data_IF_545050095791
#
_entry.id   IF_545050095791
#
_cell.length_a   1.000
_cell.length_b   1.000
_cell.length_c   1.000
_cell.angle_alpha   90.00
_cell.angle_beta   90.00
_cell.angle_gamma   90.00
#
_symmetry.space_group_name_H-M   'P 1'
#
loop_
_entity.id
_entity.type
_entity.pdbx_description
1 polymer ?
#
# COMPACT_ATOMS: atom_id res chain seq x y z
N UNK A 1 23.58 -62.60 -30.60
CA UNK A 1 24.07 -61.06 -31.21
C UNK A 1 22.88 -60.09 -30.66
N UNK A 2 23.07 -59.72 -29.60
CA UNK A 2 22.51 -58.28 -29.11
C UNK A 2 22.93 -57.18 -29.77
N UNK A 3 21.69 -56.43 -29.76
CA UNK A 3 21.74 -54.84 -30.48
C UNK A 3 22.64 -54.19 -29.50
N UNK A 4 23.36 -53.07 -29.62
CA UNK A 4 24.18 -52.49 -29.01
C UNK A 4 23.72 -51.16 -29.00
N UNK A 5 23.16 -50.28 -27.42
CA UNK A 5 22.41 -49.06 -27.07
C UNK A 5 22.83 -48.30 -27.68
N UNK A 6 22.60 -46.97 -28.20
CA UNK A 6 22.93 -46.28 -28.32
C UNK A 6 23.85 -44.96 -27.08
N UNK A 7 24.52 -44.58 -27.69
CA UNK A 7 25.42 -43.78 -26.44
C UNK A 7 24.66 -42.32 -26.50
N UNK A 8 24.41 -42.09 -25.62
CA UNK A 8 23.91 -40.30 -25.28
C UNK A 8 25.16 -39.55 -25.36
N UNK A 9 24.97 -38.66 -26.20
CA UNK A 9 25.92 -37.35 -26.30
C UNK A 9 26.44 -36.67 -25.28
N UNK A 10 27.56 -36.21 -24.86
CA UNK A 10 28.26 -35.58 -23.81
C UNK A 10 27.42 -34.32 -23.22
N UNK A 11 27.09 -34.04 -22.41
CA UNK A 11 26.44 -32.64 -22.06
C UNK A 11 27.19 -31.38 -22.35
N UNK A 12 26.47 -30.41 -22.75
CA UNK A 12 27.62 -29.01 -23.10
C UNK A 12 28.31 -28.77 -21.88
N UNK A 13 29.51 -28.40 -21.90
CA UNK A 13 30.05 -27.50 -20.93
C UNK A 13 29.26 -26.40 -20.62
N UNK A 14 29.11 -26.05 -19.18
CA UNK A 14 28.19 -24.81 -19.25
C UNK A 14 29.30 -23.53 -18.72
N UNK A 15 29.54 -22.62 -19.65
CA UNK A 15 30.43 -21.32 -19.64
C UNK A 15 30.45 -21.04 -18.62
N UNK A 16 31.10 -21.08 -17.40
CA UNK A 16 31.91 -20.39 -16.33
C UNK A 16 31.02 -18.99 -16.88
N UNK A 17 29.98 -18.58 -16.24
CA UNK A 17 29.60 -16.93 -16.39
C UNK A 17 30.47 -16.18 -15.38
N UNK A 18 31.21 -15.41 -15.90
CA UNK A 18 31.91 -13.84 -15.16
C UNK A 18 31.26 -13.27 -14.38
N UNK A 19 31.49 -13.09 -13.10
CA UNK A 19 30.43 -12.50 -12.09
C UNK A 19 30.53 -10.90 -12.79
N UNK A 20 29.40 -10.76 -13.01
CA UNK A 20 28.69 -9.31 -13.69
C UNK A 20 28.88 -8.50 -12.09
N UNK A 21 29.59 -7.12 -12.29
CA UNK A 21 29.57 -6.64 -10.68
C UNK A 21 28.54 -5.86 -10.80
N UNK A 22 27.58 -6.30 -9.64
CA UNK A 22 26.45 -5.53 -9.01
C UNK A 22 26.81 -4.06 -9.35
N UNK A 23 25.85 -3.51 -10.02
CA UNK A 23 26.21 -1.97 -10.26
C UNK A 23 25.31 -1.58 -8.59
N UNK A 24 26.09 -1.44 -7.84
CA UNK A 24 25.87 -0.26 -6.60
C UNK A 24 24.79 0.46 -7.23
N UNK A 25 23.59 0.31 -6.45
CA UNK A 25 22.20 0.33 -6.56
C UNK A 25 22.62 2.05 -5.82
N UNK A 26 22.62 2.97 -6.16
CA UNK A 26 22.71 4.26 -5.26
C UNK A 26 20.94 4.64 -4.87
N UNK A 27 21.15 4.91 -3.13
CA UNK A 27 20.20 4.76 -2.56
C UNK A 27 19.39 5.71 -2.53
N UNK A 28 17.93 5.58 -3.40
CA UNK A 28 17.06 6.89 -3.66
C UNK A 28 16.84 7.44 -2.64
N UNK A 29 17.57 8.36 -2.44
CA UNK A 29 17.81 9.88 -1.38
C UNK A 29 15.76 10.32 -1.89
N UNK A 30 15.29 10.82 -0.62
CA UNK A 30 14.50 11.84 -0.57
C UNK A 30 14.69 13.22 -1.70
N UNK A 31 14.30 13.41 -2.29
CA UNK A 31 14.37 14.92 -3.22
C UNK A 31 14.27 16.30 -2.47
N UNK A 32 13.80 15.88 -0.86
CA UNK A 32 13.25 17.21 -0.03
C UNK A 32 13.98 16.90 1.04
N UNK A 33 14.88 17.31 1.72
CA UNK A 33 15.48 16.96 3.00
C UNK A 33 14.47 17.00 4.33
N UNK A 34 14.42 16.01 4.93
CA UNK A 34 13.36 15.93 5.93
C UNK A 34 13.71 16.78 7.59
N UNK A 35 12.49 17.92 7.67
CA UNK A 35 12.77 18.66 8.63
C UNK A 35 13.40 17.81 9.66
N UNK A 36 14.46 18.96 10.71
CA UNK A 36 14.45 18.21 12.17
C UNK A 36 12.98 19.01 13.03
N UNK A 37 12.90 17.62 13.74
CA UNK A 37 12.17 17.74 14.67
C UNK A 37 11.81 18.62 15.74
N UNK A 38 12.63 19.11 15.97
CA UNK A 38 12.41 20.59 16.95
C UNK A 38 12.57 22.00 16.43
N UNK A 39 12.00 21.76 15.36
CA UNK A 39 11.97 22.79 14.17
C UNK A 39 10.46 22.98 14.05
N UNK A 40 10.00 22.06 14.13
CA UNK A 40 8.34 22.06 13.70
C UNK A 40 7.15 22.74 14.76
N UNK A 41 6.47 22.89 14.38
CA UNK A 41 5.43 23.41 15.37
C UNK A 41 4.94 22.68 16.42
N UNK A 42 4.62 22.73 17.56
CA UNK A 42 4.76 21.56 18.66
C UNK A 42 3.13 20.61 18.42
N UNK A 43 2.61 20.93 17.93
CA UNK A 43 0.98 20.14 17.17
C UNK A 43 1.86 18.78 16.42
N UNK A 44 2.50 19.61 15.74
CA UNK A 44 2.88 18.06 14.25
C UNK A 44 3.88 17.55 15.05
N UNK A 45 5.00 18.11 16.13
CA UNK A 45 5.56 17.30 17.02
C UNK A 45 5.32 16.58 17.45
N UNK A 46 4.42 16.92 18.56
CA UNK A 46 3.34 16.04 19.56
C UNK A 46 3.20 14.84 18.69
N UNK A 47 2.36 15.14 17.98
CA UNK A 47 1.37 13.68 16.71
C UNK A 47 2.47 13.04 15.76
N UNK A 48 3.76 13.31 15.75
CA UNK A 48 4.56 12.63 15.12
C UNK A 48 5.50 11.88 16.08
N UNK A 49 5.66 12.02 17.67
CA UNK A 49 6.23 11.23 18.64
C UNK A 49 4.77 10.42 19.17
N UNK A 50 3.94 10.59 19.10
CA UNK A 50 2.87 9.67 19.68
C UNK A 50 2.50 8.69 18.19
N UNK A 51 2.72 8.74 17.07
CA UNK A 51 2.66 8.10 16.29
C UNK A 51 4.25 6.83 15.91
N UNK A 52 5.31 7.60 16.81
CA UNK A 52 6.56 7.04 17.07
C UNK A 52 6.26 6.27 18.00
N UNK A 53 5.60 6.30 19.33
CA UNK A 53 5.49 5.42 20.38
C UNK A 53 4.75 4.47 20.05
N UNK A 54 3.65 4.55 19.26
CA UNK A 54 2.48 3.67 18.83
C UNK A 54 3.35 2.58 18.05
N UNK A 55 4.21 2.89 17.19
CA UNK A 55 4.66 2.42 15.82
C UNK A 55 6.07 1.52 16.12
N UNK A 56 6.28 2.37 16.76
CA UNK A 56 7.96 1.76 17.00
C UNK A 56 8.82 2.43 16.60
N UNK A 57 8.54 3.21 15.24
CA UNK A 57 9.15 4.27 14.34
C UNK A 57 8.22 5.21 13.83
N UNK A 58 8.74 5.96 12.96
CA UNK A 58 8.24 7.74 12.23
C UNK A 58 8.24 7.34 10.99
N UNK A 59 6.75 6.93 10.47
CA UNK A 59 6.46 6.90 8.83
C UNK A 59 7.29 8.19 8.42
N UNK A 60 7.61 7.68 7.28
CA UNK A 60 8.70 9.21 6.08
C UNK A 60 7.43 9.83 5.96
N UNK A 61 5.98 9.26 5.61
CA UNK A 61 5.02 10.18 4.80
C UNK A 61 4.90 11.40 6.18
N UNK A 62 4.36 11.23 7.62
CA UNK A 62 4.60 12.12 8.79
C UNK A 62 6.45 13.12 8.39
N UNK A 63 7.02 12.64 8.36
CA UNK A 63 8.32 13.80 7.75
C UNK A 63 8.28 14.66 6.57
N UNK A 64 8.05 14.03 5.35
CA UNK A 64 7.63 14.35 4.55
C UNK A 64 7.22 15.49 4.25
N UNK A 65 5.94 15.29 4.75
CA UNK A 65 4.82 16.27 4.74
C UNK A 65 5.34 17.26 5.63
N UNK A 66 5.53 17.56 7.12
CA UNK A 66 6.04 18.12 7.84
C UNK A 66 6.87 19.45 7.60
N UNK A 67 7.28 19.20 6.38
CA UNK A 67 7.82 20.81 5.22
C UNK A 67 6.78 21.78 4.97
N UNK A 68 5.63 21.30 5.44
CA UNK A 68 4.87 22.25 4.81
C UNK A 68 3.66 22.29 6.26
N UNK A 69 3.66 22.88 7.35
CA UNK A 69 2.35 22.88 8.28
C UNK A 69 1.53 22.56 8.25
N UNK A 70 0.97 24.00 7.29
CA UNK A 70 -0.49 24.29 6.83
C UNK A 70 -0.99 22.98 6.22
N UNK A 71 -0.31 22.24 5.20
CA UNK A 71 -1.01 21.18 3.92
C UNK A 71 -0.51 19.72 5.31
N UNK A 72 0.16 19.87 5.38
CA UNK A 72 -0.20 18.45 6.67
C UNK A 72 -0.67 18.65 7.68
N UNK A 73 -1.63 19.42 7.99
CA UNK A 73 -2.51 19.50 9.26
C UNK A 73 -3.80 19.01 8.21
N UNK A 74 -4.08 19.87 7.03
CA UNK A 74 -4.93 19.39 6.18
C UNK A 74 -5.17 18.01 5.87
N UNK A 75 -4.10 17.78 5.36
CA UNK A 75 -3.83 16.02 4.88
C UNK A 75 -4.09 14.73 5.71
N UNK A 76 -3.48 15.43 6.80
CA UNK A 76 -3.80 14.11 7.88
C UNK A 76 -5.01 14.71 8.53
N UNK A 77 -6.01 15.62 8.47
CA UNK A 77 -7.07 16.10 8.92
C UNK A 77 -8.09 14.94 8.29
N UNK A 78 -7.48 15.40 6.65
CA UNK A 78 -8.65 14.83 5.78
C UNK A 78 -8.71 13.36 5.98
N UNK A 79 -7.40 12.54 5.84
CA UNK A 79 -6.57 11.04 6.32
C UNK A 79 -7.71 10.77 7.59
N UNK A 80 -7.55 11.32 8.17
CA UNK A 80 -8.22 11.07 9.44
C UNK A 80 -10.06 10.62 9.59
N UNK A 81 -10.68 11.59 8.57
CA UNK A 81 -11.74 11.51 8.39
C UNK A 81 -12.14 10.58 7.39
N UNK A 82 -11.18 9.73 6.65
CA UNK A 82 -11.76 9.04 6.07
C UNK A 82 -11.07 7.63 6.38
N UNK A 83 -9.98 7.99 7.32
CA UNK A 83 -9.28 6.52 7.66
C UNK A 83 -10.12 5.54 8.66
N UNK A 84 -9.82 6.78 9.81
CA UNK A 84 -10.08 6.57 11.18
C UNK A 84 -11.97 6.68 11.23
N UNK A 85 -12.74 6.87 10.61
CA UNK A 85 -13.69 6.92 11.08
C UNK A 85 -14.70 5.38 11.12
N UNK A 86 -15.30 5.65 12.16
CA UNK A 86 -15.78 4.14 13.10
C UNK A 86 -17.21 3.97 12.63
N UNK A 87 -18.03 4.94 11.99
CA UNK A 87 -19.14 4.65 11.35
C UNK A 87 -19.07 4.37 9.74
N UNK A 88 -20.12 3.52 9.04
CA UNK A 88 -20.34 2.85 7.65
C UNK A 88 -20.10 1.91 7.89
N UNK A 89 -20.03 1.24 6.76
CA UNK A 89 -20.13 -0.19 6.48
C UNK A 89 -18.55 -1.03 5.98
N UNK A 90 -17.92 -0.14 5.80
CA UNK A 90 -16.10 -0.05 5.23
C UNK A 90 -15.45 -0.49 6.43
N UNK A 91 -14.95 -1.57 7.03
CA UNK A 91 -13.88 -1.88 7.71
C UNK A 91 -12.95 -1.63 7.65
N UNK A 92 -11.63 -1.18 8.53
CA UNK A 92 -10.48 -0.59 7.88
C UNK A 92 -9.73 -1.45 7.61
N UNK A 93 -9.78 -3.00 7.24
CA UNK A 93 -9.59 -3.68 6.40
C UNK A 93 -9.63 -3.45 5.22
N UNK A 94 -11.10 -3.24 4.24
CA UNK A 94 -11.33 -2.53 3.10
C UNK A 94 -10.85 -1.15 2.93
N UNK A 95 -10.51 -0.08 4.04
CA UNK A 95 -10.20 0.62 3.48
C UNK A 95 -8.69 0.72 3.23
N UNK A 96 -7.96 0.10 3.82
CA UNK A 96 -6.30 -0.15 3.05
C UNK A 96 -6.46 -1.03 1.99
N UNK A 97 -7.38 -2.07 1.92
CA UNK A 97 -7.27 -2.43 0.58
C UNK A 97 -7.95 -2.15 -0.78
N UNK A 98 -8.88 -1.03 -0.45
CA UNK A 98 -8.70 0.16 -1.46
C UNK A 98 -7.19 0.88 -1.68
N UNK A 99 -6.74 1.06 -0.67
CA UNK A 99 -5.48 1.66 -0.73
C UNK A 99 -4.44 1.50 -1.51
N UNK A 100 -4.49 0.52 -0.99
CA UNK A 100 -3.44 -0.76 -1.56
C UNK A 100 -3.48 -1.11 -2.97
N UNK A 101 -4.90 -1.51 -3.56
CA UNK A 101 -4.89 -1.80 -4.62
C UNK A 101 -4.94 -0.76 -5.88
N UNK A 102 -5.16 0.83 -5.39
CA UNK A 102 -5.59 1.94 -6.03
C UNK A 102 -3.85 2.64 -6.30
N UNK A 103 -3.22 2.33 -5.08
CA UNK A 103 -1.52 2.84 -5.22
C UNK A 103 -0.83 2.00 -5.87
N UNK A 104 -1.82 0.07 -5.78
CA UNK A 104 -0.49 -0.30 -7.19
C UNK A 104 -0.57 -0.02 -8.43
N UNK A 105 -2.12 0.32 -8.80
CA UNK A 105 -2.06 0.92 -9.91
C UNK A 105 -1.45 2.37 -10.49
N UNK A 106 -1.51 3.20 -9.58
CA UNK A 106 -0.31 4.11 -9.59
C UNK A 106 0.71 4.01 -9.18
N UNK A 107 1.46 3.03 -8.95
CA UNK A 107 2.91 2.53 -9.13
C UNK A 107 3.40 3.23 -7.66
N UNK A 108 2.86 3.68 -6.57
CA UNK A 108 3.18 4.06 -5.51
C UNK A 108 4.33 3.01 -4.65
N UNK A 109 5.38 3.36 -4.76
CA UNK A 109 6.04 2.05 -3.99
C UNK A 109 5.91 2.41 -2.37
N UNK A 110 5.75 3.86 -1.96
CA UNK A 110 5.71 3.92 -0.52
C UNK A 110 3.94 3.40 -0.18
N UNK A 111 2.96 3.81 -0.65
CA UNK A 111 1.82 3.74 -0.11
C UNK A 111 1.32 2.15 -0.25
N UNK A 112 1.66 1.36 -1.61
CA UNK A 112 1.83 -0.07 -1.82
C UNK A 112 2.23 -0.92 -0.48
N UNK A 113 3.50 -0.51 0.12
CA UNK A 113 4.52 -1.16 1.01
C UNK A 113 3.30 -0.48 2.58
N UNK A 114 3.56 0.63 2.62
CA UNK A 114 2.86 0.95 4.53
C UNK A 114 1.52 0.89 4.05
N UNK A 115 0.45 0.51 3.22
CA UNK A 115 -0.53 0.67 3.53
C UNK A 115 -0.74 -1.13 3.47
N UNK A 116 -0.12 -1.97 2.43
CA UNK A 116 0.41 -3.16 2.47
C UNK A 116 0.32 -3.86 4.24
N UNK A 117 1.28 -3.13 4.72
CA UNK A 117 1.59 -3.33 5.76
C UNK A 117 0.40 -3.46 7.13
N UNK A 118 -0.88 -2.63 7.16
CA UNK A 118 -1.74 -1.92 7.72
C UNK A 118 -2.75 -3.11 6.94
N UNK A 119 -3.09 -3.57 5.93
CA UNK A 119 -4.03 -4.04 5.23
C UNK A 119 -3.88 -5.98 6.09
N UNK A 120 -2.47 -5.90 6.05
CA UNK A 120 -2.07 -7.50 6.85
C UNK A 120 -2.71 -7.76 8.39
N UNK A 121 -2.28 -6.68 8.77
CA UNK A 121 -2.59 -6.54 9.98
C UNK A 121 -4.32 -6.67 10.46
N UNK A 122 -4.76 -5.99 9.75
CA UNK A 122 -6.39 -5.76 9.94
C UNK A 122 -7.16 -7.48 9.37
N UNK A 123 -6.49 -7.41 8.08
CA UNK A 123 -7.35 -8.57 7.42
C UNK A 123 -6.56 -10.10 8.36
N UNK A 124 -5.93 -10.15 9.30
CA UNK A 124 -4.88 -11.30 9.49
C UNK A 124 -4.76 -11.97 8.63
N UNK A 125 -4.67 -11.50 7.68
CA UNK A 125 -3.95 -12.27 6.37
C UNK A 125 -2.74 -11.89 5.88
N UNK A 126 -1.36 -12.77 6.13
CA UNK A 126 0.25 -11.99 6.15
C UNK A 126 0.18 -11.76 4.17
N UNK A 127 -0.53 -12.34 3.31
CA UNK A 127 -0.46 -12.59 1.83
C UNK A 127 -1.27 -11.93 1.19
N UNK A 128 -2.43 -10.91 1.73
CA UNK A 128 -3.37 -10.41 0.93
C UNK A 128 -3.02 -9.22 0.71
N UNK A 129 -2.04 -8.72 1.10
CA UNK A 129 -1.30 -7.31 0.56
C UNK A 129 -0.63 -7.27 -0.70
N UNK A 130 -0.01 -8.62 -0.83
CA UNK A 130 0.68 -8.87 -1.98
C UNK A 130 0.23 -9.24 -3.23
N UNK A 131 -1.02 -10.21 -2.72
CA UNK A 131 -2.36 -10.55 -4.07
C UNK A 131 -3.07 -9.33 -4.30
N UNK A 132 -3.39 -8.81 -3.75
CA UNK A 132 -4.58 -7.79 -4.16
C UNK A 132 -3.26 -6.70 -4.83
N UNK A 133 -2.03 -6.07 -4.17
CA UNK A 133 -1.42 -5.23 -5.66
C UNK A 133 -0.99 -5.91 -6.77
N UNK A 134 -0.54 -7.08 -6.87
CA UNK A 134 -0.06 -7.62 -8.03
C UNK A 134 -1.56 -7.96 -8.91
N UNK A 135 -2.38 -8.49 -8.29
CA UNK A 135 -3.77 -8.77 -9.23
C UNK A 135 -4.94 -9.53 -8.02
N UNK A 136 -5.92 -8.39 -7.73
CA UNK A 136 -7.13 -8.52 -6.84
C UNK A 136 -7.57 -8.97 -7.16
N UNK A 137 -8.34 -9.40 -8.85
CA UNK A 137 -9.57 -10.21 -8.89
C UNK A 137 -8.74 -11.62 -8.95
N UNK A 138 -7.44 -11.83 -8.74
CA UNK A 138 -7.44 -13.43 -8.19
C UNK A 138 -6.70 -13.61 -6.44
N UNK A 139 -6.71 -12.50 -6.16
CA UNK A 139 -6.56 -12.60 -4.53
C UNK A 139 -8.20 -12.95 -3.18
N UNK A 140 -7.17 -13.79 -2.57
CA UNK A 140 -8.21 -14.39 -1.12
C UNK A 140 -9.06 -13.33 -0.34
N UNK A 141 -9.89 -12.45 -1.37
CA UNK A 141 -11.16 -11.63 -0.99
C UNK A 141 -12.34 -12.00 -0.59
N UNK A 142 -13.23 -11.68 -0.57
CA UNK A 142 -14.69 -11.60 -0.66
C UNK A 142 -15.45 -11.33 -2.10
N UNK A 143 -16.34 -11.67 -2.79
CA UNK A 143 -17.13 -10.99 -3.62
C UNK A 143 -17.60 -9.55 -3.53
N UNK A 144 -18.02 -9.33 -2.61
CA UNK A 144 -18.23 -7.62 -2.10
C UNK A 144 -16.98 -7.05 -1.58
N UNK A 145 -15.67 -7.29 -1.55
CA UNK A 145 -14.37 -6.48 -1.66
C UNK A 145 -13.98 -6.51 -2.76
N UNK A 146 -14.29 -7.78 -3.84
CA UNK A 146 -13.74 -7.55 -5.26
C UNK A 146 -14.68 -6.43 -5.92
N UNK A 147 -15.90 -6.52 -5.52
CA UNK A 147 -17.36 -5.22 -6.16
C UNK A 147 -16.58 -4.20 -6.06
N UNK A 148 -16.18 -3.85 -4.31
CA UNK A 148 -15.27 -2.73 -4.02
C UNK A 148 -14.28 -2.08 -4.99
N UNK A 149 -13.51 -3.18 -5.00
CA UNK A 149 -12.20 -2.68 -5.91
C UNK A 149 -12.07 -3.01 -6.97
N UNK A 150 -13.61 -3.10 -7.90
CA UNK A 150 -13.74 -3.26 -9.51
C UNK A 150 -13.85 -1.18 -9.38
N UNK A 151 -15.34 -0.55 -8.57
CA UNK A 151 -15.21 0.37 -8.41
C UNK A 151 -14.43 1.24 -8.01
N UNK A 152 -13.21 0.95 -7.16
CA UNK A 152 -12.05 1.80 -6.63
C UNK A 152 -11.36 1.95 -8.06
N UNK A 153 -11.14 1.03 -8.48
CA UNK A 153 -10.06 1.33 -9.60
C UNK A 153 -11.02 2.26 -10.70
N UNK A 154 -12.01 1.93 -11.24
CA UNK A 154 -12.89 2.99 -11.95
C UNK A 154 -12.72 3.89 -11.57
N UNK A 155 -12.97 4.59 -10.51
CA UNK A 155 -12.81 5.69 -9.65
C UNK A 155 -11.52 5.81 -9.94
N UNK A 156 -10.06 5.12 -9.64
CA UNK A 156 -8.96 5.23 -9.84
C UNK A 156 -8.59 5.82 -11.39
N UNK A 157 -8.79 5.22 -12.44
CA UNK A 157 -8.25 4.96 -13.47
C UNK A 157 -9.10 5.80 -14.45
N UNK A 158 -10.09 5.90 -14.66
CA UNK A 158 -11.61 6.12 -15.63
C UNK A 158 -12.70 6.67 -14.92
N UNK A 159 -12.57 8.03 -13.99
CA UNK A 159 -13.89 7.87 -13.12
C UNK A 159 -15.10 9.08 -13.85
N UNK A 160 -14.37 9.32 -15.18
CA UNK A 160 -15.30 9.95 -15.78
C UNK A 160 -16.38 9.03 -16.71
N UNK A 161 -16.08 7.98 -16.87
CA UNK A 161 -16.96 6.13 -17.24
C UNK A 161 -17.68 6.47 -16.18
N UNK A 162 -17.84 6.99 -14.98
CA UNK A 162 -18.77 5.97 -13.81
C UNK A 162 -20.24 6.53 -14.11
N UNK A 163 -20.90 5.47 -13.87
CA UNK A 163 -22.71 5.82 -14.79
C UNK A 163 -23.34 4.98 -12.86
N UNK A 164 -24.66 5.12 -13.49
CA UNK A 164 -25.60 4.88 -12.20
C UNK A 164 -25.36 2.99 -12.28
N UNK A 165 -25.21 2.23 -12.91
CA UNK A 165 -25.38 0.65 -13.02
C UNK A 165 -23.92 0.28 -12.17
N UNK A 166 -22.47 1.08 -12.13
CA UNK A 166 -21.59 0.94 -10.99
C UNK A 166 -22.29 1.08 -9.26
N UNK A 167 -22.78 1.80 -9.62
CA UNK A 167 -24.14 2.20 -8.02
C UNK A 167 -24.86 1.03 -7.57
N UNK A 168 -25.84 0.66 -8.84
CA UNK A 168 -26.13 -0.55 -8.62
C UNK A 168 -26.00 -2.14 -8.18
N UNK A 169 -24.09 -2.14 -8.67
CA UNK A 169 -23.84 -3.30 -8.77
C UNK A 169 -22.95 -3.27 -7.35
N UNK A 170 -22.65 -1.79 -6.58
CA UNK A 170 -22.34 -2.39 -5.29
C UNK A 170 -23.43 -2.11 -3.92
N UNK A 171 -24.76 -1.70 -4.52
CA UNK A 171 -25.70 -1.93 -3.76
C UNK A 171 -26.20 -3.43 -3.87
N UNK A 172 -25.61 -3.91 -4.98
CA UNK A 172 -26.06 -5.46 -4.63
C UNK A 172 -25.46 -6.45 -4.01
N UNK A 173 -24.18 -5.62 -3.62
CA UNK A 173 -23.11 -6.10 -2.80
C UNK A 173 -23.49 -5.82 -1.48
N UNK A 174 -24.42 -4.78 -0.63
CA UNK A 174 -24.60 -4.54 0.49
C UNK A 174 -23.72 -2.94 0.77
N UNK A 175 -23.40 -2.42 -0.50
CA UNK A 175 -22.91 -1.08 -0.04
C UNK A 175 -24.22 -0.37 0.06
N UNK A 176 -24.05 0.93 0.54
CA UNK A 176 -25.02 2.22 0.71
C UNK A 176 -24.13 3.36 -0.21
N UNK A 177 -25.23 4.41 -0.49
CA UNK A 177 -24.57 5.60 -0.66
C UNK A 177 -23.65 6.04 -0.09
N UNK A 178 -23.17 6.03 0.90
CA UNK A 178 -22.54 6.85 2.08
C UNK A 178 -21.00 5.82 1.67
N UNK A 179 -21.06 4.74 2.00
CA UNK A 179 -20.08 3.70 1.68
C UNK A 179 -19.50 3.44 -0.11
N UNK A 180 -20.12 3.85 -1.00
CA UNK A 180 -19.67 4.46 -2.44
C UNK A 180 -19.01 5.98 -2.15
N UNK A 181 -19.67 6.87 -1.48
CA UNK A 181 -18.86 8.13 -1.54
C UNK A 181 -17.57 7.74 -0.49
N UNK A 182 -17.27 7.18 0.51
CA UNK A 182 -16.24 6.27 1.47
C UNK A 182 -15.41 5.75 0.21
N UNK A 183 -15.27 5.09 -0.48
CA UNK A 183 -14.52 4.53 -1.40
C UNK A 183 -14.21 4.94 -2.69
N UNK A 184 -14.62 6.25 -3.07
CA UNK A 184 -14.18 7.07 -3.83
C UNK A 184 -13.94 8.57 -3.65
N UNK A 185 -14.25 8.75 -2.18
CA UNK A 185 -12.89 9.98 -1.49
C UNK A 185 -11.68 9.11 -1.47
N UNK A 186 -11.78 7.49 -0.20
CA UNK A 186 -10.67 7.18 -0.17
C UNK A 186 -9.54 7.11 -1.14
N UNK A 187 -10.30 6.88 -2.90
CA UNK A 187 -9.45 6.45 -3.68
C UNK A 187 -8.98 7.94 -4.78
N UNK A 188 -9.30 8.85 -4.46
CA UNK A 188 -8.90 10.28 -4.96
C UNK A 188 -8.09 10.72 -3.49
N UNK A 189 -8.52 10.57 -2.37
CA UNK A 189 -7.48 11.31 -1.38
C UNK A 189 -5.92 10.50 -1.63
N UNK A 190 -5.92 9.31 -1.94
CA UNK A 190 -4.70 8.56 -2.18
C UNK A 190 -4.38 8.65 -3.73
N UNK A 191 -5.25 9.20 -4.31
CA UNK A 191 -4.58 9.61 -5.46
C UNK A 191 -3.75 10.75 -5.65
N UNK A 192 -4.13 11.69 -5.14
CA UNK A 192 -2.83 12.74 -4.11
C UNK A 192 -1.99 12.54 -3.75
N UNK A 193 -1.89 11.28 -2.65
CA UNK A 193 -0.83 10.96 -1.45
C UNK A 193 0.30 10.58 -2.37
N UNK A 194 -0.42 9.37 -3.79
CA UNK A 194 0.45 8.39 -4.38
C UNK A 194 1.25 9.42 -5.42
N UNK A 195 0.86 10.56 -5.84
CA UNK A 195 1.39 11.77 -6.61
C UNK A 195 2.92 11.88 -5.88
N UNK A 196 2.21 13.22 -4.71
CA UNK A 196 2.89 13.64 -3.45
C UNK A 196 4.54 12.51 -3.01
N UNK A 197 4.20 11.52 -2.89
CA UNK A 197 4.85 10.30 -2.36
C UNK A 197 6.09 9.88 -3.75
N UNK A 198 5.78 9.66 -4.86
CA UNK A 198 6.69 9.29 -5.97
C UNK A 198 7.30 10.58 -6.71
N UNK A 199 6.57 11.44 -6.72
CA UNK A 199 7.67 13.32 -6.53
C UNK A 199 8.42 13.47 -5.86
N UNK A 200 8.41 13.18 -4.49
CA UNK A 200 8.98 13.68 -3.24
C UNK A 200 10.27 12.31 -3.59
N UNK A 201 10.48 11.70 -4.23
CA UNK A 201 10.94 10.48 -3.86
C UNK A 201 10.94 9.65 -2.78
N UNK A 202 9.80 9.73 -2.15
CA UNK A 202 9.49 9.19 -0.72
C UNK A 202 10.09 7.25 -0.66
N UNK A 203 10.42 7.01 0.10
CA UNK A 203 10.85 5.64 0.18
C UNK A 203 10.19 5.30 1.17
N UNK A 204 9.65 3.67 1.36
CA UNK A 204 8.81 3.02 2.57
C UNK A 204 9.93 2.79 4.24
N UNK A 205 9.62 2.85 5.24
CA UNK A 205 10.48 3.19 5.89
C UNK A 205 10.47 1.02 5.99
N UNK A 206 11.56 0.47 6.34
CA UNK A 206 11.90 -0.98 6.15
C UNK A 206 11.22 -1.77 6.91
N UNK A 207 10.74 -1.07 8.38
CA UNK A 207 9.28 -1.42 9.19
C UNK A 207 8.62 -2.41 8.58
N UNK A 208 8.07 -1.49 7.47
CA UNK A 208 6.48 -1.98 6.88
C UNK A 208 6.74 -3.15 6.19
N UNK A 209 8.02 -3.30 5.82
CA UNK A 209 8.26 -4.68 4.84
C UNK A 209 7.79 -6.15 5.48
N UNK A 210 8.21 -5.96 6.94
CA UNK A 210 7.68 -7.02 7.78
C UNK A 210 6.68 -6.95 8.83
N UNK A 211 5.61 -5.60 8.74
CA UNK A 211 4.63 -5.80 9.81
C UNK A 211 3.59 -6.83 9.32
N UNK A 212 2.98 -7.58 10.01
CA UNK A 212 1.75 -8.08 9.73
C UNK A 212 2.35 -9.89 8.88
N UNK A 213 3.88 -9.67 8.59
CA UNK A 213 4.11 -11.17 7.63
C UNK A 213 4.56 -12.35 8.83
N UNK A 214 4.79 -11.69 9.92
CA UNK A 214 5.73 -12.47 10.89
C UNK A 214 4.48 -12.65 12.09
N UNK A 215 4.37 -13.54 12.81
CA UNK A 215 3.08 -13.81 13.94
C UNK A 215 4.07 -13.33 15.31
N UNK A 216 3.54 -12.31 16.24
CA UNK A 216 4.48 -12.23 16.88
C UNK A 216 4.01 -12.79 18.33
N UNK A 217 6.00 -12.82 18.65
CA UNK A 217 6.21 -14.08 19.62
C UNK A 217 5.04 -14.07 21.06
N UNK A 218 4.16 -14.94 20.88
CA UNK A 218 3.71 -15.47 22.05
C UNK A 218 4.56 -15.22 23.18
N UNK A 219 3.84 -13.91 23.85
CA UNK A 219 4.81 -13.43 25.14
C UNK A 219 4.36 -14.76 26.33
N UNK A 220 5.07 -14.98 26.80
CA UNK A 220 4.89 -16.00 27.82
C UNK A 220 4.45 -15.52 29.24
N UNK A 221 2.92 -15.71 29.33
CA UNK A 221 2.44 -15.08 30.55
C UNK A 221 2.63 -15.74 31.80
#
# INVERSE_FOLDING_TARGET
MQPRKPRCPPAPMMRQKTPQKTKETTPVTPRYPFPDLDTLPEDIRTRILEVQEKAGFIPNVFLAFARRPAEWRAFFAYHDALMLKEEGNLTKGDREMIVTATSAANQCLYCVVAHGAILRIYEKKPLVADQVAVNYRKADITPRQRAMLDFALKVCERSHEIEDSDFDALHAHGFDDEDIWDIAAITAFFGLSNRMASFAGMMPNPEFYLMGRVPKPKTAG
#
